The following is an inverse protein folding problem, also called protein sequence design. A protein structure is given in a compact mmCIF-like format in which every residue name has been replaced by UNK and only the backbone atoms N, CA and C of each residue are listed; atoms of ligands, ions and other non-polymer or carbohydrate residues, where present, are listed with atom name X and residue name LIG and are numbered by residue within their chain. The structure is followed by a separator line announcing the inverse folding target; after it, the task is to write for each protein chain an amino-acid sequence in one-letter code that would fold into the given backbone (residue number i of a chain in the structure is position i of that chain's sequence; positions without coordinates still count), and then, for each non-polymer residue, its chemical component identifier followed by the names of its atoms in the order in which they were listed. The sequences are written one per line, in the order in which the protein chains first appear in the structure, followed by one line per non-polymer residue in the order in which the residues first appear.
data_IF_340965849818
#
_entry.id   IF_340965849818
#
_cell.length_a   1.000
_cell.length_b   1.000
_cell.length_c   1.000
_cell.angle_alpha   90.00
_cell.angle_beta   90.00
_cell.angle_gamma   90.00
#
_symmetry.space_group_name_H-M   'P 1'
#
loop_
_entity.id
_entity.type
_entity.pdbx_description
1 polymer ?
#
# COMPACT_ATOMS: atom_id res chain seq x y z
N UNK A 1 -1.82 -22.21 -30.55
CA UNK A 1 -0.73 -22.73 -29.45
C UNK A 1 -0.88 -22.07 -28.39
N UNK A 2 -1.15 -22.43 -27.15
CA UNK A 2 -1.31 -21.97 -25.83
C UNK A 2 -0.70 -20.74 -25.26
N UNK A 3 -0.95 -19.87 -24.65
CA UNK A 3 0.14 -18.66 -23.97
C UNK A 3 1.18 -19.12 -23.28
N UNK A 4 0.62 -20.32 -22.80
CA UNK A 4 1.75 -21.23 -21.84
C UNK A 4 3.39 -21.61 -22.95
N UNK A 5 2.79 -22.92 -24.20
CA UNK A 5 3.51 -23.11 -25.06
C UNK A 5 3.98 -21.62 -25.99
N UNK A 6 3.68 -20.58 -26.57
CA UNK A 6 3.89 -19.55 -26.83
C UNK A 6 4.83 -18.90 -25.92
N UNK A 7 4.82 -18.89 -24.80
CA UNK A 7 5.92 -18.19 -23.78
C UNK A 7 7.16 -19.18 -23.91
N UNK A 8 7.07 -20.63 -23.54
CA UNK A 8 7.93 -21.25 -23.48
C UNK A 8 8.73 -21.38 -25.15
N UNK A 9 8.12 -21.14 -25.87
CA UNK A 9 8.89 -20.84 -27.43
C UNK A 9 9.85 -19.80 -27.34
N UNK A 10 9.67 -18.61 -26.30
CA UNK A 10 10.21 -17.94 -26.32
C UNK A 10 11.80 -17.71 -25.42
N UNK A 11 11.62 -18.43 -24.40
CA UNK A 11 12.25 -19.29 -23.54
C UNK A 11 13.23 -20.30 -24.33
N UNK A 12 12.90 -20.97 -25.00
CA UNK A 12 13.67 -22.12 -26.28
C UNK A 12 14.65 -21.19 -26.71
N UNK A 13 14.05 -20.25 -27.38
CA UNK A 13 14.46 -19.07 -28.26
C UNK A 13 16.29 -18.39 -27.69
N UNK A 14 15.51 -18.01 -26.61
CA UNK A 14 16.46 -17.24 -25.95
C UNK A 14 17.98 -18.17 -25.11
N UNK A 15 17.61 -19.39 -24.87
CA UNK A 15 18.43 -20.50 -24.24
C UNK A 15 19.41 -20.61 -25.73
N UNK A 16 19.12 -20.95 -26.97
CA UNK A 16 19.77 -21.12 -28.47
C UNK A 16 20.20 -19.38 -29.01
N UNK A 17 19.80 -18.83 -29.12
CA UNK A 17 20.39 -17.35 -29.62
C UNK A 17 20.67 -16.29 -29.08
N UNK A 18 20.65 -16.75 -27.45
CA UNK A 18 20.98 -15.03 -26.51
C UNK A 18 19.66 -13.90 -27.25
N UNK A 19 18.78 -14.27 -28.02
CA UNK A 19 17.83 -13.25 -28.65
C UNK A 19 16.06 -14.05 -28.06
N UNK A 20 15.33 -12.99 -28.30
CA UNK A 20 14.13 -12.91 -27.71
C UNK A 20 13.04 -12.38 -29.03
N UNK A 21 13.79 -11.40 -29.53
CA UNK A 21 13.12 -10.36 -30.55
C UNK A 21 12.04 -11.25 -31.69
N UNK A 22 12.81 -12.55 -32.67
CA UNK A 22 12.19 -13.13 -33.40
C UNK A 22 11.00 -14.07 -33.31
N UNK A 23 11.21 -14.61 -32.10
CA UNK A 23 9.87 -15.59 -31.61
C UNK A 23 9.12 -14.73 -31.07
N UNK A 24 9.16 -13.41 -30.04
CA UNK A 24 8.16 -12.95 -29.47
C UNK A 24 7.38 -12.12 -30.66
N UNK A 25 8.12 -11.75 -31.38
CA UNK A 25 7.02 -11.20 -32.82
C UNK A 25 6.32 -11.68 -33.56
N UNK A 26 7.04 -13.09 -34.01
CA UNK A 26 6.82 -14.20 -34.59
C UNK A 26 5.45 -14.97 -33.77
N UNK A 27 4.94 -14.72 -32.34
CA UNK A 27 3.66 -15.51 -31.44
C UNK A 27 2.93 -14.06 -31.27
N UNK A 28 3.00 -12.67 -31.84
CA UNK A 28 2.11 -11.74 -31.64
C UNK A 28 2.29 -10.67 -30.36
N UNK A 29 3.46 -11.36 -29.64
CA UNK A 29 3.06 -10.79 -28.11
C UNK A 29 3.99 -9.36 -28.07
N UNK A 30 2.85 -8.61 -27.65
CA UNK A 30 3.18 -7.02 -27.73
C UNK A 30 4.95 -6.60 -27.20
N UNK A 31 5.72 -5.37 -27.92
CA UNK A 31 6.57 -4.99 -27.52
C UNK A 31 6.09 -4.58 -25.44
N UNK A 32 5.13 -4.16 -25.45
CA UNK A 32 4.89 -3.71 -24.10
C UNK A 32 4.82 -4.77 -22.74
N UNK A 33 4.65 -5.72 -23.63
CA UNK A 33 4.03 -7.07 -22.80
C UNK A 33 5.63 -8.07 -22.48
N UNK A 34 6.56 -7.83 -23.57
CA UNK A 34 7.72 -8.14 -23.14
C UNK A 34 8.34 -7.13 -22.27
N UNK A 35 8.51 -6.01 -22.27
CA UNK A 35 9.35 -5.17 -21.37
C UNK A 35 8.76 -4.98 -20.11
N UNK A 36 7.27 -5.39 -19.59
CA UNK A 36 6.60 -5.45 -18.46
C UNK A 36 7.48 -6.80 -17.70
N UNK A 37 7.41 -7.84 -18.54
CA UNK A 37 8.38 -9.33 -18.29
C UNK A 37 9.80 -8.72 -18.06
N UNK A 38 10.31 -8.20 -18.40
CA UNK A 38 11.61 -7.68 -18.61
C UNK A 38 11.69 -7.24 -16.93
N UNK A 39 10.99 -5.90 -17.00
CA UNK A 39 11.18 -5.08 -15.91
C UNK A 39 10.92 -5.98 -14.39
N UNK A 40 9.89 -6.64 -14.49
CA UNK A 40 9.48 -7.84 -13.36
C UNK A 40 11.00 -8.80 -12.85
N UNK A 41 11.36 -8.76 -13.81
CA UNK A 41 12.55 -9.54 -14.25
C UNK A 41 13.75 -8.72 -13.38
N UNK A 42 13.84 -7.49 -12.79
CA UNK A 42 14.46 -6.83 -12.36
C UNK A 42 15.96 -6.34 -13.52
N UNK A 43 15.42 -6.69 -14.48
CA UNK A 43 16.18 -6.13 -15.80
C UNK A 43 16.09 -4.93 -16.20
N UNK A 44 16.58 -4.22 -16.32
CA UNK A 44 16.64 -2.75 -16.50
C UNK A 44 16.47 -2.39 -17.88
N UNK A 45 16.51 -1.76 -18.49
CA UNK A 45 16.88 -0.84 -20.21
C UNK A 45 16.07 0.06 -20.04
N UNK A 46 16.81 1.92 -20.27
CA UNK A 46 16.47 2.58 -20.40
C UNK A 46 16.08 3.11 -21.75
N UNK A 47 15.36 2.32 -22.86
CA UNK A 47 15.53 2.36 -24.00
C UNK A 47 14.46 1.73 -25.23
N UNK A 48 13.44 2.09 -25.49
CA UNK A 48 12.32 1.33 -26.30
C UNK A 48 13.13 0.12 -27.32
N UNK A 49 13.87 0.02 -27.14
CA UNK A 49 14.29 -1.11 -28.30
C UNK A 49 14.66 -2.84 -27.42
N UNK A 50 13.82 -3.51 -27.98
CA UNK A 50 14.10 -5.28 -27.68
C UNK A 50 15.43 -5.32 -27.63
N UNK A 51 16.09 -5.14 -27.52
CA UNK A 51 17.71 -5.50 -28.06
C UNK A 51 18.35 -5.55 -26.60
N UNK A 52 18.84 -7.03 -26.10
CA UNK A 52 19.93 -7.59 -25.28
C UNK A 52 21.01 -7.04 -25.32
N UNK A 53 21.85 -6.54 -26.16
CA UNK A 53 22.76 -5.80 -26.28
C UNK A 53 22.72 -4.94 -25.32
N UNK A 54 22.05 -4.19 -24.93
CA UNK A 54 21.87 -2.82 -24.21
C UNK A 54 21.88 -3.53 -22.89
N UNK A 55 21.36 -4.80 -22.40
CA UNK A 55 21.04 -5.62 -20.63
C UNK A 55 22.64 -5.63 -20.17
N UNK A 56 23.11 -6.27 -21.13
CA UNK A 56 24.73 -6.75 -21.12
C UNK A 56 25.75 -5.23 -20.85
N UNK A 57 25.25 -4.13 -21.10
CA UNK A 57 26.18 -3.24 -21.16
C UNK A 57 25.96 -2.38 -19.66
N UNK A 58 24.90 -2.76 -19.14
CA UNK A 58 24.20 -2.15 -18.16
C UNK A 58 24.15 -3.21 -16.78
N UNK A 59 24.04 -4.34 -17.11
CA UNK A 59 24.27 -5.14 -15.69
C UNK A 59 25.09 -6.47 -16.57
N UNK A 60 26.93 -6.18 -16.60
CA UNK A 60 27.98 -7.03 -17.35
C UNK A 60 28.59 -8.30 -16.31
N UNK A 61 27.55 -8.21 -15.03
CA UNK A 61 27.58 -9.46 -13.83
C UNK A 61 26.54 -10.54 -14.21
N UNK A 62 26.18 -10.06 -15.07
CA UNK A 62 24.94 -11.10 -15.23
C UNK A 62 25.48 -12.13 -16.56
N UNK A 63 25.59 -13.34 -16.08
CA UNK A 63 25.63 -14.68 -17.43
C UNK A 63 24.26 -15.40 -17.92
N UNK A 64 24.46 -15.61 -18.80
CA UNK A 64 23.02 -15.84 -19.56
C UNK A 64 22.23 -17.25 -19.02
N UNK A 65 22.79 -17.92 -18.16
CA UNK A 65 22.19 -18.45 -17.33
C UNK A 65 21.16 -17.75 -16.13
N UNK A 66 21.68 -16.38 -15.43
CA UNK A 66 21.32 -16.42 -14.74
C UNK A 66 19.87 -15.08 -15.17
N UNK A 67 20.26 -14.76 -16.03
CA UNK A 67 19.27 -14.02 -17.16
C UNK A 67 17.68 -15.23 -17.64
N UNK A 68 18.53 -16.32 -18.04
CA UNK A 68 17.07 -17.33 -18.23
C UNK A 68 16.62 -17.61 -16.84
N UNK A 69 17.34 -17.87 -15.49
CA UNK A 69 16.33 -18.42 -14.88
C UNK A 69 15.42 -17.67 -13.85
N UNK A 70 16.26 -15.73 -14.29
CA UNK A 70 14.93 -15.01 -13.79
C UNK A 70 14.18 -14.64 -14.77
N UNK A 71 14.46 -14.83 -16.10
CA UNK A 71 12.71 -14.60 -17.02
C UNK A 71 11.86 -16.16 -17.00
N UNK A 72 12.37 -17.19 -16.47
CA UNK A 72 11.72 -17.78 -16.01
C UNK A 72 11.10 -17.94 -15.24
N UNK A 73 11.51 -17.83 -13.88
CA UNK A 73 10.96 -17.18 -12.53
C UNK A 73 9.79 -16.12 -13.04
N UNK A 74 10.05 -15.07 -14.18
CA UNK A 74 8.65 -13.86 -14.05
C UNK A 74 8.11 -14.27 -14.43
N UNK A 75 8.04 -15.02 -15.73
CA UNK A 75 7.12 -15.74 -16.39
C UNK A 75 6.19 -16.38 -15.61
N UNK A 76 6.39 -17.64 -14.81
CA UNK A 76 5.94 -18.21 -13.95
C UNK A 76 4.70 -17.35 -13.09
N UNK A 77 5.51 -15.96 -12.84
CA UNK A 77 4.62 -14.92 -12.01
C UNK A 77 3.25 -14.54 -13.21
N UNK A 78 3.50 -14.09 -14.57
CA UNK A 78 2.60 -13.64 -14.97
C UNK A 78 2.16 -15.06 -15.78
N UNK A 79 2.22 -15.65 -16.01
CA UNK A 79 1.33 -17.01 -16.34
C UNK A 79 -0.08 -17.61 -14.94
N UNK A 80 0.38 -16.96 -13.51
CA UNK A 80 -0.69 -16.61 -12.63
C UNK A 80 -1.68 -15.71 -12.78
N UNK A 81 -1.28 -14.82 -12.96
CA UNK A 81 -1.96 -13.44 -13.42
C UNK A 81 -2.63 -12.80 -14.79
N UNK A 82 -3.09 -13.65 -15.90
CA UNK A 82 -3.07 -13.11 -16.98
C UNK A 82 -4.77 -14.22 -17.06
N UNK A 83 -5.66 -13.72 -17.14
CA UNK A 83 -6.72 -14.52 -18.03
C UNK A 83 -7.05 -12.88 -19.06
N UNK A 84 -7.35 -13.56 -20.10
CA UNK A 84 -7.74 -12.86 -21.57
C UNK A 84 -7.00 -12.29 -22.84
N UNK A 85 -6.82 -13.18 -23.43
CA UNK A 85 -5.90 -12.58 -24.69
C UNK A 85 -7.43 -11.58 -25.37
N UNK A 86 -6.44 -10.72 -27.08
CA UNK A 86 -7.35 -10.46 -27.72
C UNK A 86 -8.22 -9.30 -27.97
N UNK A 87 -8.16 -8.03 -28.06
CA UNK A 87 -9.00 -7.05 -28.68
C UNK A 87 -9.09 -7.34 -30.30
N UNK A 88 -10.32 -7.19 -30.86
CA UNK A 88 -10.66 -6.96 -31.91
C UNK A 88 -12.27 -6.14 -31.68
N UNK A 89 -12.15 -5.07 -32.55
CA UNK A 89 -13.20 -3.34 -32.49
C UNK A 89 -15.01 -4.11 -33.04
N UNK A 90 -15.14 -3.33 -32.22
CA UNK A 90 -17.19 -2.72 -32.68
C UNK A 90 -17.65 -3.74 -32.76
N UNK A 91 -18.48 -3.37 -31.59
CA UNK A 91 -20.54 -3.48 -32.32
C UNK A 91 -21.00 -4.29 -30.72
N UNK A 92 -21.36 -3.03 -29.65
CA UNK A 92 -21.71 -3.55 -28.59
C UNK A 92 -23.25 -4.05 -28.36
N UNK A 93 -23.54 -5.39 -28.13
CA UNK A 93 -25.47 -5.91 -27.72
C UNK A 93 -25.60 -5.54 -26.74
N UNK A 94 -26.35 -5.11 -25.98
CA UNK A 94 -27.31 -4.33 -24.89
C UNK A 94 -27.16 -5.58 -23.53
N UNK A 95 -26.83 -6.43 -24.06
CA UNK A 95 -26.87 -8.23 -22.60
C UNK A 95 -25.76 -8.50 -22.59
N UNK A 96 -24.50 -7.75 -21.95
CA UNK A 96 -23.39 -8.10 -21.94
C UNK A 96 -23.56 -8.38 -20.32
N UNK A 97 -22.80 -9.45 -19.89
CA UNK A 97 -22.93 -9.53 -18.14
C UNK A 97 -22.08 -9.04 -17.61
N UNK A 98 -22.26 -7.43 -16.90
CA UNK A 98 -21.35 -6.89 -16.48
C UNK A 98 -19.88 -7.68 -15.69
N UNK A 99 -19.11 -6.54 -16.00
CA UNK A 99 -17.72 -6.83 -16.13
C UNK A 99 -17.25 -6.95 -14.78
N UNK A 100 -16.70 -7.94 -14.31
CA UNK A 100 -16.27 -8.15 -12.67
C UNK A 100 -16.25 -6.93 -11.64
N UNK A 101 -16.74 -6.98 -10.90
CA UNK A 101 -16.91 -6.35 -9.87
C UNK A 101 -15.22 -6.05 -8.91
N UNK A 102 -14.08 -6.68 -9.85
CA UNK A 102 -13.33 -6.74 -9.05
C UNK A 102 -11.79 -6.15 -10.19
N UNK A 103 -12.59 -5.61 -11.08
CA UNK A 103 -11.10 -4.51 -11.92
C UNK A 103 -10.26 -3.75 -11.33
N UNK A 104 -9.14 -3.66 -11.54
CA UNK A 104 -8.37 -2.52 -11.50
C UNK A 104 -8.56 -1.16 -12.03
N UNK A 105 -8.76 -0.08 -11.60
CA UNK A 105 -9.06 0.88 -12.25
C UNK A 105 -8.45 2.27 -12.52
N UNK A 106 -7.70 2.24 -11.71
CA UNK A 106 -6.38 3.43 -11.98
C UNK A 106 -5.05 2.69 -11.11
N UNK A 107 -3.82 3.35 -11.60
CA UNK A 107 -2.70 2.46 -10.87
C UNK A 107 -1.63 3.79 -11.01
N UNK A 108 -0.27 3.65 -10.32
CA UNK A 108 0.45 4.45 -10.23
C UNK A 108 1.76 4.10 -9.89
N UNK A 109 2.23 5.30 -9.37
CA UNK A 109 3.83 5.49 -7.89
C UNK A 109 3.14 6.30 -6.93
N UNK A 110 3.57 5.88 -5.71
CA UNK A 110 3.45 6.51 -4.73
C UNK A 110 4.76 6.70 -3.54
N UNK A 111 6.17 5.75 -4.13
CA UNK A 111 7.16 5.69 -3.25
C UNK A 111 8.58 5.73 -5.16
N UNK A 112 9.73 5.67 -4.71
CA UNK A 112 10.29 5.31 -5.36
C UNK A 112 10.26 3.84 -5.83
N UNK A 113 10.33 2.70 -5.42
CA UNK A 113 9.59 1.31 -5.36
C UNK A 113 8.63 1.08 -4.82
N UNK A 114 7.89 2.11 -4.82
CA UNK A 114 6.33 1.47 -4.01
C UNK A 114 5.19 2.53 -5.14
N UNK A 115 4.31 1.43 -5.55
CA UNK A 115 2.87 1.53 -6.52
C UNK A 115 1.70 1.55 -5.95
N UNK A 116 1.02 1.50 -6.29
CA UNK A 116 -0.66 1.98 -5.63
C UNK A 116 -1.76 1.21 -6.88
N UNK A 117 -2.68 0.42 -6.55
CA UNK A 117 -3.93 0.00 -7.91
C UNK A 117 -4.88 0.60 -6.67
N UNK A 118 -6.18 0.70 -7.76
CA UNK A 118 -7.04 1.00 -6.82
C UNK A 118 -8.49 0.09 -8.11
N UNK A 119 -8.97 -1.01 -7.03
CA UNK A 119 -9.72 -1.51 -7.71
C UNK A 119 -11.34 -1.23 -7.69
N UNK A 120 -12.50 -1.60 -8.86
CA UNK A 120 -13.77 -0.98 -8.95
C UNK A 120 -14.89 -1.25 -7.34
N UNK A 121 -14.12 -1.80 -6.55
CA UNK A 121 -14.95 -2.15 -5.03
C UNK A 121 -14.04 -0.97 -4.40
N UNK A 122 -13.22 -0.20 -4.53
CA UNK A 122 -13.17 0.81 -3.67
C UNK A 122 -11.52 0.55 -2.77
N UNK A 123 -10.99 -0.74 -3.50
CA UNK A 123 -9.60 -1.44 -2.42
C UNK A 123 -8.35 -0.82 -3.16
N UNK A 124 -7.97 0.14 -2.04
CA UNK A 124 -6.29 0.99 -2.88
C UNK A 124 -5.29 0.07 -2.33
N UNK A 125 -4.77 -0.85 -3.10
CA UNK A 125 -3.38 -1.64 -2.68
C UNK A 125 -2.07 -1.37 -3.15
N UNK A 126 -1.18 -0.83 -2.12
CA UNK A 126 0.07 -0.50 -2.20
C UNK A 126 1.21 -1.67 -1.84
N UNK A 127 1.48 -1.69 -3.06
CA UNK A 127 3.10 -2.98 -3.34
C UNK A 127 4.08 -2.32 -3.58
N UNK A 128 5.26 -2.95 -3.12
CA UNK A 128 6.43 -2.34 -3.66
C UNK A 128 7.19 -2.50 -2.12
N UNK A 129 8.70 -1.90 -2.33
CA UNK A 129 9.72 -1.76 -1.22
C UNK A 129 10.39 -0.38 -0.86
N UNK A 130 10.23 -0.06 0.44
CA UNK A 130 10.81 0.75 1.26
C UNK A 130 9.77 1.90 1.32
N UNK A 131 9.75 3.03 1.65
CA UNK A 131 9.50 4.54 2.08
C UNK A 131 8.04 4.74 1.42
N UNK A 132 6.75 5.20 1.43
CA UNK A 132 5.85 6.10 0.21
C UNK A 132 6.33 7.12 0.82
N UNK A 133 6.24 8.35 -0.54
CA UNK A 133 6.26 9.65 -0.12
C UNK A 133 5.68 10.23 0.57
N UNK A 134 5.85 11.98 0.85
CA UNK A 134 5.24 12.78 1.69
C UNK A 134 4.06 13.47 0.70
N UNK A 135 2.90 14.01 1.39
CA UNK A 135 2.34 14.63 0.92
C UNK A 135 2.50 15.90 1.42
N UNK A 136 1.40 17.03 0.99
CA UNK A 136 1.36 17.95 1.58
C UNK A 136 0.05 18.26 1.92
N UNK A 137 -0.53 18.65 2.79
CA UNK A 137 -1.83 18.43 3.51
C UNK A 137 -1.74 19.40 4.67
N UNK A 138 -2.71 19.57 5.29
CA UNK A 138 -3.31 20.61 7.05
C UNK A 138 -4.72 19.75 7.08
N UNK A 139 -4.85 19.19 7.99
CA UNK A 139 -6.18 19.13 8.57
C UNK A 139 -7.33 20.27 8.08
N UNK A 140 -6.91 21.29 8.47
CA UNK A 140 -7.43 22.04 8.00
C UNK A 140 -7.67 22.60 6.63
N UNK A 141 -7.96 22.30 5.50
CA UNK A 141 -8.12 21.99 4.13
C UNK A 141 -7.37 22.88 3.17
N UNK A 142 -6.02 23.40 3.71
CA UNK A 142 -4.92 24.11 3.17
C UNK A 142 -4.38 23.01 2.89
N UNK A 143 -4.46 22.28 1.40
CA UNK A 143 -4.27 21.16 0.97
C UNK A 143 -2.74 21.46 0.30
N UNK A 144 -1.64 20.96 0.64
CA UNK A 144 -0.38 21.08 -0.20
C UNK A 144 -0.08 20.30 -1.45
N UNK A 145 0.80 20.33 -1.91
CA UNK A 145 1.34 19.53 -3.06
C UNK A 145 2.72 18.96 -2.78
N UNK A 146 2.79 17.60 -3.14
CA UNK A 146 1.77 16.91 -3.73
C UNK A 146 0.85 16.34 -3.22
N UNK A 147 -0.78 15.92 -3.86
CA UNK A 147 -1.16 15.18 -3.38
C UNK A 147 -1.70 13.57 -4.07
N UNK A 148 -1.93 12.85 -2.69
CA UNK A 148 -2.08 11.58 -3.46
C UNK A 148 -2.96 11.58 -4.76
N UNK A 149 -2.70 10.72 -5.54
CA UNK A 149 -3.15 10.46 -6.86
C UNK A 149 -4.79 9.63 -6.68
N UNK A 150 -4.87 8.72 -5.95
CA UNK A 150 -6.08 8.03 -5.03
C UNK A 150 -7.23 9.26 -4.92
N UNK A 151 -6.50 11.02 -4.53
CA UNK A 151 -7.54 11.76 -4.04
C UNK A 151 -8.49 12.58 -5.11
N UNK A 152 -7.60 12.53 -6.26
CA UNK A 152 -8.22 13.12 -7.83
C UNK A 152 -9.34 13.07 -8.35
N UNK A 153 -10.33 11.80 -7.54
CA UNK A 153 -11.27 11.21 -8.63
C UNK A 153 -12.49 11.72 -8.35
N UNK A 154 -13.25 11.46 -9.90
CA UNK A 154 -14.62 12.50 -10.23
C UNK A 154 -15.23 11.73 -10.66
N UNK A 155 -14.76 10.03 -10.51
CA UNK A 155 -15.80 9.20 -11.29
C UNK A 155 -16.51 8.37 -10.13
N UNK A 156 -16.75 8.83 -8.70
CA UNK A 156 -17.35 8.60 -7.44
C UNK A 156 -16.99 7.47 -7.26
N UNK A 157 -16.18 7.23 -7.32
CA UNK A 157 -15.48 5.62 -6.58
C UNK A 157 -14.82 5.98 -5.19
N UNK A 158 -15.21 5.28 -4.17
CA UNK A 158 -15.31 6.16 -2.93
C UNK A 158 -14.18 5.04 -2.36
N UNK A 159 -12.80 5.52 -2.22
CA UNK A 159 -11.85 4.05 -1.46
C UNK A 159 -12.31 3.97 -0.16
N UNK A 160 -12.94 2.37 0.06
CA UNK A 160 -13.10 1.90 1.38
C UNK A 160 -12.36 0.73 2.10
N UNK A 161 -11.31 0.30 1.71
CA UNK A 161 -10.29 -0.01 2.29
C UNK A 161 -8.87 0.33 0.96
N UNK A 162 -7.62 -0.12 2.43
CA UNK A 162 -6.46 0.48 1.88
C UNK A 162 -5.95 -1.12 2.35
N UNK A 163 -5.10 -1.57 1.74
CA UNK A 163 -4.02 -2.93 2.05
C UNK A 163 -2.61 -2.42 1.44
N UNK A 164 -1.89 -2.38 2.92
CA UNK A 164 -0.26 -2.27 2.37
C UNK A 164 0.36 -3.62 2.55
N UNK A 165 0.85 -3.74 1.06
CA UNK A 165 1.72 -5.00 1.30
C UNK A 165 3.22 -5.49 1.97
N UNK A 166 3.53 -5.81 1.83
CA UNK A 166 4.96 -6.72 2.55
C UNK A 166 5.74 -5.62 1.84
N UNK A 167 6.83 -5.48 2.46
CA UNK A 167 8.12 -4.38 1.85
C UNK A 167 7.87 -3.43 1.72
N UNK A 168 6.73 -2.88 1.95
CA UNK A 168 6.19 -1.11 2.14
C UNK A 168 6.98 -0.99 3.97
N UNK A 169 7.71 0.21 3.96
CA UNK A 169 8.42 0.34 5.00
C UNK A 169 7.69 1.65 5.99
N UNK A 170 6.95 2.51 5.54
CA UNK A 170 6.38 3.89 5.83
C UNK A 170 5.19 4.00 5.07
N UNK A 171 4.36 4.74 5.65
CA UNK A 171 3.27 5.29 5.44
C UNK A 171 3.07 6.77 5.46
N UNK A 172 3.24 7.35 4.68
CA UNK A 172 3.68 8.76 3.94
C UNK A 172 2.85 9.82 5.19
N UNK A 173 3.41 10.78 4.87
CA UNK A 173 2.44 12.18 5.68
C UNK A 173 1.34 12.46 4.91
N UNK A 174 0.14 12.78 5.63
CA UNK A 174 -1.18 12.55 5.04
C UNK A 174 -1.53 11.96 3.69
N UNK A 175 -1.24 10.85 3.60
CA UNK A 175 -1.41 9.58 2.30
C UNK A 175 -2.79 9.42 2.30
N UNK A 176 -3.66 9.16 3.54
CA UNK A 176 -4.99 8.65 3.90
C UNK A 176 -5.58 9.72 4.82
N UNK A 177 -5.42 10.99 4.70
CA UNK A 177 -6.08 11.95 5.26
C UNK A 177 -7.49 12.27 4.74
N UNK A 178 -8.73 12.59 5.24
CA UNK A 178 -9.62 13.05 4.72
C UNK A 178 -10.59 11.69 3.68
N UNK A 179 -10.18 10.54 4.22
CA UNK A 179 -10.50 9.50 3.13
C UNK A 179 -11.83 8.99 4.10
N UNK A 180 -13.24 9.71 3.04
CA UNK A 180 -14.33 9.83 4.25
C UNK A 180 -15.13 8.53 4.39
N UNK A 181 -15.18 7.63 3.32
CA UNK A 181 -15.60 5.99 3.23
C UNK A 181 -14.56 5.08 3.72
N UNK A 182 -13.33 5.88 4.01
CA UNK A 182 -12.27 4.36 4.61
C UNK A 182 -12.72 3.93 6.09
N UNK A 183 -13.26 2.14 5.77
CA UNK A 183 -13.75 1.50 6.61
C UNK A 183 -12.76 0.53 7.19
N UNK A 184 -11.52 0.23 6.06
CA UNK A 184 -10.76 -0.56 6.75
C UNK A 184 -9.21 -0.29 6.32
N UNK A 185 -8.29 -0.62 7.22
CA UNK A 185 -6.93 -0.55 7.13
C UNK A 185 -6.12 -1.58 6.98
N UNK A 186 -5.36 -1.87 6.12
CA UNK A 186 -3.95 -3.26 6.82
C UNK A 186 -2.68 -2.93 6.14
N UNK A 187 -2.11 -2.71 7.37
CA UNK A 187 -0.87 -2.30 7.41
C UNK A 187 0.13 -3.66 7.65
N UNK A 188 1.06 -3.99 6.92
CA UNK A 188 2.38 -5.02 6.99
C UNK A 188 3.17 -4.79 8.37
N UNK A 189 3.71 -6.69 8.64
CA UNK A 189 5.09 -5.91 9.62
C UNK A 189 5.99 -5.44 9.72
N UNK A 190 6.46 -4.86 8.24
CA UNK A 190 7.27 -4.09 7.54
C UNK A 190 7.47 -2.64 8.14
N UNK A 191 6.08 -2.25 8.36
CA UNK A 191 6.09 -0.52 8.54
C UNK A 191 6.17 0.19 9.83
N UNK A 192 7.62 0.30 10.16
CA UNK A 192 8.23 1.25 11.13
C UNK A 192 7.61 2.32 11.22
N UNK A 193 7.49 3.13 10.71
CA UNK A 193 6.86 4.58 10.39
C UNK A 193 5.62 5.02 9.73
N UNK A 194 4.52 5.80 10.84
CA UNK A 194 3.39 5.76 10.14
C UNK A 194 3.59 7.69 10.54
N UNK A 195 3.76 8.42 9.76
CA UNK A 195 4.07 9.83 9.63
C UNK A 195 2.80 10.86 9.91
N UNK A 196 2.78 12.20 10.34
CA UNK A 196 2.08 12.64 10.34
C UNK A 196 0.87 13.26 9.60
N UNK A 197 -0.24 13.00 10.33
CA UNK A 197 -1.59 13.04 9.32
C UNK A 197 -1.78 11.92 8.58
N UNK A 198 -0.75 11.12 8.54
CA UNK A 198 -1.72 10.12 7.45
C UNK A 198 -2.42 9.48 7.46
N UNK A 199 -3.60 9.68 8.65
CA UNK A 199 -5.06 9.08 8.53
C UNK A 199 -5.88 10.38 9.25
N UNK A 200 -5.61 11.36 9.04
CA UNK A 200 -6.06 12.75 9.60
C UNK A 200 -8.12 12.32 9.25
N UNK A 201 -8.83 13.07 9.61
CA UNK A 201 -9.88 13.57 9.07
C UNK A 201 -10.74 13.09 9.19
N UNK A 202 -12.05 12.33 8.91
CA UNK A 202 -13.69 12.02 9.15
C UNK A 202 -13.71 10.86 8.38
N UNK A 203 -12.50 10.05 8.49
CA UNK A 203 -12.60 8.36 8.05
C UNK A 203 -13.38 7.40 9.12
N UNK A 204 -13.97 6.59 8.20
CA UNK A 204 -14.60 6.16 8.93
C UNK A 204 -14.17 4.39 9.53
N UNK A 205 -12.86 4.37 9.97
CA UNK A 205 -11.81 3.53 10.47
C UNK A 205 -12.46 3.15 11.74
N UNK A 206 -13.31 2.01 12.65
CA UNK A 206 -14.11 1.82 13.63
C UNK A 206 -12.67 1.06 14.90
N UNK A 207 -12.07 0.50 13.89
CA UNK A 207 -10.88 -0.42 14.89
C UNK A 207 -9.40 0.12 14.03
N UNK A 208 -8.41 0.64 14.76
CA UNK A 208 -6.59 0.71 14.09
C UNK A 208 -5.83 -0.61 15.28
N UNK A 209 -4.92 -1.23 14.16
CA UNK A 209 -4.07 -1.61 14.69
C UNK A 209 -2.71 -0.91 14.12
N UNK A 210 -2.18 -0.77 15.40
CA UNK A 210 -0.19 -0.54 15.03
C UNK A 210 0.63 -1.09 14.32
N UNK A 211 1.21 -1.31 13.72
CA UNK A 211 2.34 -2.31 13.25
C UNK A 211 3.51 -2.26 14.54
N UNK A 212 3.87 -3.44 14.86
CA UNK A 212 4.78 -3.71 15.84
C UNK A 212 5.93 -3.02 16.04
N UNK A 213 6.95 -2.61 14.89
CA UNK A 213 7.90 -2.30 14.37
C UNK A 213 7.99 -0.45 14.68
N UNK A 214 6.44 -0.02 14.80
CA UNK A 214 6.43 1.40 14.77
C UNK A 214 7.02 1.74 16.26
N UNK A 215 7.71 2.91 16.29
CA UNK A 215 8.11 3.66 17.92
C UNK A 215 7.21 4.50 18.25
N UNK A 216 6.72 5.62 17.47
CA UNK A 216 5.55 6.43 18.01
C UNK A 216 4.64 6.88 17.44
N UNK A 217 3.48 7.23 17.86
CA UNK A 217 2.66 7.97 17.17
C UNK A 217 2.57 9.23 16.96
N UNK A 218 2.89 9.53 15.55
CA UNK A 218 3.02 10.95 14.81
C UNK A 218 1.87 12.19 15.45
N UNK A 219 2.45 13.17 14.64
CA UNK A 219 1.96 14.32 15.15
C UNK A 219 0.25 14.55 14.56
N UNK A 220 -0.70 14.36 14.62
CA UNK A 220 -2.15 14.63 13.64
C UNK A 220 -2.47 12.92 12.98
N UNK A 221 -2.09 12.00 13.54
CA UNK A 221 -2.55 10.72 12.83
C UNK A 221 -3.21 10.22 12.74
N UNK A 222 -3.93 10.63 13.85
CA UNK A 222 -5.35 10.12 14.06
C UNK A 222 -6.35 11.31 14.08
N UNK A 223 -6.30 12.60 14.09
CA UNK A 223 -6.78 13.92 14.17
C UNK A 223 -8.80 14.13 13.50
N UNK A 224 -9.54 14.11 14.05
CA UNK A 224 -10.54 14.15 14.11
C UNK A 224 -11.24 12.69 13.46
N UNK A 225 -10.53 11.35 13.96
CA UNK A 225 -11.20 10.15 13.61
C UNK A 225 -12.58 9.70 14.27
N UNK A 226 -13.57 10.63 13.91
CA UNK A 226 -14.68 10.78 15.04
C UNK A 226 -15.42 9.50 15.21
N UNK A 227 -15.38 8.20 14.31
CA UNK A 227 -15.66 7.36 14.25
C UNK A 227 -14.96 5.67 15.24
N UNK A 228 -13.49 6.27 15.00
CA UNK A 228 -12.25 5.14 15.71
C UNK A 228 -12.72 5.18 17.59
N UNK A 229 -13.29 3.74 17.09
CA UNK A 229 -13.23 3.12 19.06
C UNK A 229 -12.71 2.33 19.66
N UNK A 230 -11.53 1.36 18.75
CA UNK A 230 -10.92 0.89 19.07
C UNK A 230 -9.60 1.15 18.41
N UNK A 231 -8.32 1.37 19.77
CA UNK A 231 -7.18 1.34 19.14
C UNK A 231 -5.96 0.57 19.66
N UNK A 232 -5.18 -0.46 19.36
CA UNK A 232 -4.39 -1.55 19.62
C UNK A 232 -2.67 -0.81 19.33
N UNK A 233 -2.06 -0.39 20.35
CA UNK A 233 -0.73 0.17 20.08
C UNK A 233 0.53 -1.07 20.53
N UNK A 234 1.37 -1.24 19.92
CA UNK A 234 2.61 -1.99 19.91
C UNK A 234 3.36 -1.85 20.89
N UNK A 235 3.71 -2.79 21.60
CA UNK A 235 4.96 -2.70 22.65
C UNK A 235 6.38 -1.36 22.94
N UNK A 236 6.58 -1.72 21.31
CA UNK A 236 7.65 -0.52 20.91
C UNK A 236 7.18 0.76 21.04
N UNK A 237 6.22 1.42 21.22
CA UNK A 237 5.52 3.01 20.91
C UNK A 237 5.57 3.25 22.14
N UNK A 238 7.00 4.53 22.29
CA UNK A 238 7.25 4.76 23.70
C UNK A 238 6.51 6.46 23.98
N UNK A 239 6.23 7.05 22.54
CA UNK A 239 5.62 8.68 22.23
C UNK A 239 4.80 8.34 21.57
N UNK A 240 3.74 9.39 22.22
CA UNK A 240 1.85 9.72 20.95
C UNK A 240 2.36 11.49 21.21
N UNK A 241 2.47 11.81 19.94
CA UNK A 241 2.45 13.03 19.62
C UNK A 241 1.54 14.25 19.66
N UNK A 242 1.82 15.43 19.44
CA UNK A 242 0.80 16.61 19.92
C UNK A 242 -0.79 16.26 19.00
N UNK A 243 -1.73 16.89 19.27
CA UNK A 243 -3.06 16.09 18.49
C UNK A 243 -2.97 14.80 17.81
N UNK A 244 -2.32 13.52 18.22
CA UNK A 244 -2.52 12.21 17.61
C UNK A 244 -4.19 11.73 17.61
N UNK A 245 -4.77 12.07 18.50
CA UNK A 245 -6.18 11.44 18.43
C UNK A 245 -6.91 12.80 18.83
N UNK A 246 -6.65 13.68 18.36
CA UNK A 246 -7.40 14.83 18.88
C UNK A 246 -8.91 14.79 18.24
N UNK A 247 -10.18 15.06 18.96
CA UNK A 247 -11.91 14.83 18.60
C UNK A 247 -12.07 13.58 18.03
N UNK A 248 -10.97 12.35 18.53
CA UNK A 248 -11.51 10.73 18.99
C UNK A 248 -13.02 10.46 19.31
N UNK A 249 -14.27 11.35 19.31
CA UNK A 249 -15.02 11.30 19.84
C UNK A 249 -16.05 9.86 19.62
N UNK A 250 -15.25 9.14 19.26
CA UNK A 250 -16.01 7.48 19.05
C UNK A 250 -15.06 6.93 19.87
N UNK A 251 -13.92 7.11 20.37
CA UNK A 251 -12.41 6.43 21.17
C UNK A 251 -13.55 5.48 22.36
N UNK A 252 -13.36 4.17 22.66
CA UNK A 252 -13.69 3.98 24.19
C UNK A 252 -12.81 2.92 24.48
N UNK A 253 -11.47 2.49 23.62
CA UNK A 253 -10.56 1.35 24.05
C UNK A 253 -9.38 1.61 23.56
N UNK A 254 -8.50 1.81 24.29
CA UNK A 254 -6.95 1.49 24.04
C UNK A 254 -6.51 0.58 24.64
N UNK A 255 -5.74 -0.21 24.02
CA UNK A 255 -4.66 -1.26 24.24
C UNK A 255 -3.71 -1.33 24.18
N UNK A 256 -2.65 -1.52 25.00
CA UNK A 256 -1.23 -1.14 24.80
C UNK A 256 -0.53 -2.60 25.53
N UNK A 257 0.68 -3.00 24.62
CA UNK A 257 0.61 -4.21 24.28
C UNK A 257 2.37 -4.14 24.99
N UNK A 258 2.76 -2.52 25.64
CA UNK A 258 4.16 -2.49 26.52
C UNK A 258 3.84 -0.94 27.42
N UNK A 259 4.94 -1.02 27.80
CA UNK A 259 5.27 0.18 28.79
C UNK A 259 3.87 1.46 28.36
N UNK A 260 3.76 2.04 29.24
CA UNK A 260 2.75 3.76 29.12
C UNK A 260 3.99 4.44 28.12
N UNK A 261 3.33 4.63 27.26
CA UNK A 261 4.23 5.98 26.39
C UNK A 261 4.18 7.20 26.91
N UNK A 262 4.71 8.11 26.69
CA UNK A 262 4.99 9.92 26.59
C UNK A 262 4.12 10.20 26.17
N UNK A 263 3.07 11.12 26.40
CA UNK A 263 2.25 11.71 25.73
C UNK A 263 2.31 13.40 25.63
N UNK A 264 1.85 13.89 24.62
CA UNK A 264 2.09 15.24 24.38
C UNK A 264 0.65 15.47 25.05
N UNK A 265 0.45 16.53 26.07
CA UNK A 265 -0.46 16.95 26.96
C UNK A 265 -2.01 17.17 26.01
N UNK A 266 -2.19 17.38 24.73
CA UNK A 266 -3.16 17.53 23.67
C UNK A 266 -3.38 16.34 22.94
N UNK A 267 -2.56 15.27 23.20
CA UNK A 267 -2.92 14.12 22.14
C UNK A 267 -4.28 13.97 22.21
N UNK A 268 -4.86 13.70 23.18
CA UNK A 268 -6.56 13.06 23.50
C UNK A 268 -7.28 14.66 23.74
N UNK A 269 -7.22 15.62 23.67
CA UNK A 269 -8.01 16.52 23.59
C UNK A 269 -9.36 16.44 22.58
N UNK A 270 -10.35 16.53 23.10
CA UNK A 270 -11.84 16.50 22.66
C UNK A 270 -12.20 15.41 22.84
N UNK A 271 -11.37 13.86 23.28
CA UNK A 271 -12.13 12.95 23.16
C UNK A 271 -13.02 12.63 24.04
N UNK A 272 -12.98 11.47 24.42
CA UNK A 272 -15.10 11.44 25.56
C UNK A 272 -14.41 10.67 27.04
N UNK A 273 -14.03 11.99 27.86
CA UNK A 273 -13.77 11.79 29.21
C UNK A 273 -14.43 10.77 30.02
N UNK A 274 -14.26 10.21 30.93
CA UNK A 274 -15.01 9.32 31.26
C UNK A 274 -15.43 7.69 30.23
N UNK A 275 -15.48 7.47 29.17
CA UNK A 275 -16.14 6.66 28.50
C UNK A 275 -14.67 5.85 27.66
N UNK A 276 -13.57 6.57 27.82
CA UNK A 276 -12.31 5.79 27.77
C UNK A 276 -12.12 4.56 28.71
N UNK A 277 -11.49 3.14 28.46
CA UNK A 277 -10.77 2.39 29.17
C UNK A 277 -9.56 2.09 28.21
N UNK A 278 -8.27 2.28 28.99
CA UNK A 278 -6.85 1.92 29.01
C UNK A 278 -6.83 0.65 29.71
N UNK A 279 -6.79 0.07 28.15
CA UNK A 279 -6.27 -2.22 28.55
C UNK A 279 -4.59 -1.57 28.41
N UNK A 280 -3.86 -2.67 29.64
CA UNK A 280 -2.56 -2.83 30.07
C UNK A 280 -2.17 -4.25 29.73
N UNK A 281 -0.57 -4.53 29.66
CA UNK A 281 -0.81 -5.71 30.18
C UNK A 281 -0.49 -5.61 32.25
N UNK A 282 -0.41 -6.59 32.45
CA UNK A 282 -0.33 -6.58 33.70
C UNK A 282 0.78 -6.63 34.06
N UNK A 283 2.51 -6.87 33.20
CA UNK A 283 3.54 -6.69 34.07
C UNK A 283 4.20 -4.98 33.29
N UNK A 284 2.74 -4.35 32.35
CA UNK A 284 3.29 -3.00 32.00
C UNK A 284 3.55 -2.26 33.09
N UNK A 285 4.60 -1.10 32.71
CA UNK A 285 5.16 -0.36 33.80
C UNK A 285 4.62 1.30 33.52
N UNK A 286 4.67 2.14 34.73
CA UNK A 286 4.16 3.76 34.18
C UNK A 286 2.70 3.83 33.86
N UNK A 287 1.37 2.75 34.39
CA UNK A 287 0.27 2.81 34.12
C UNK A 287 0.05 2.78 36.03
N UNK A 288 -0.55 4.16 36.21
CA UNK A 288 -1.15 4.31 37.50
C UNK A 288 -2.33 3.69 37.28
N UNK A 289 -3.59 4.46 37.81
CA UNK A 289 -5.05 3.93 37.95
C UNK A 289 -5.69 4.55 37.23
N UNK A 290 -5.42 5.84 36.81
CA UNK A 290 -5.54 6.57 35.21
C UNK A 290 -4.35 6.79 34.57
N UNK A 291 -4.17 6.73 32.91
CA UNK A 291 -3.23 7.43 31.91
C UNK A 291 -4.14 8.40 31.12
N UNK A 292 -3.35 9.09 31.25
CA UNK A 292 -3.70 10.55 30.60
C UNK A 292 -5.52 10.57 30.94
N UNK A 293 -5.48 10.68 32.23
CA UNK A 293 -6.86 11.32 32.63
C UNK A 293 -7.73 10.05 32.28
N UNK A 294 -7.83 8.60 31.53
CA UNK A 294 -8.67 7.92 31.57
C UNK A 294 -8.01 6.64 32.47
N UNK A 295 -9.13 5.54 33.21
CA UNK A 295 -9.18 4.48 33.87
C UNK A 295 -8.23 3.78 33.17
N UNK A 296 -7.22 2.91 33.99
CA UNK A 296 -6.76 1.96 33.29
C UNK A 296 -7.61 0.28 34.14
N UNK A 297 -7.26 -0.67 33.20
CA UNK A 297 -7.44 -2.00 33.49
C UNK A 297 -6.37 -2.90 32.77
N UNK A 298 -6.48 -4.16 33.56
CA UNK A 298 -5.32 -5.20 33.26
C UNK A 298 -6.06 -6.20 32.00
N UNK A 299 -5.34 -6.66 31.16
CA UNK A 299 -5.98 -7.78 30.31
C UNK A 299 -4.95 -8.83 30.35
#
# INVERSE_FOLDING_TARGET
MTIREQILAVVDEYQKTNSITSTAREIGLSTATVRKMLLTAGIWSNKASNDISIIRREHPAWDNKKIAETLRISIKAVQMYSPYEGLSSSVWPENNPRPSENGIIDSGSCGDDVTWQLERNGTLTLSGFGPMWNYGGSCNGIWGNPRPKWWARRDGIKVKKVVVEEGVTSVGEYAFCQMIDLESVLLPSTITEIRGGAFCGENHVRRFVIPEKVMFIAWDTFYSNVLLEEIRIPAGVFKIQTYAFHACMSLRRMYFYGDAPRYAKSAFDMCPEGMVTVYRKKDAKGFGETWAGYKTAEF
#
